data_IF_274302924015
#
_entry.id   IF_274302924015
#
_cell.length_a   1.000
_cell.length_b   1.000
_cell.length_c   1.000
_cell.angle_alpha   90.00
_cell.angle_beta   90.00
_cell.angle_gamma   90.00
#
_symmetry.space_group_name_H-M   'P 1'
#
loop_
_entity.id
_entity.type
_entity.pdbx_description
1 polymer ?
#
# COMPACT_ATOMS: atom_id res chain seq x y z
N UNK A 1 -0.37 18.42 -27.43
CA UNK A 1 -0.80 17.42 -26.88
C UNK A 1 0.16 16.74 -25.61
N UNK A 2 1.46 17.42 -25.60
CA UNK A 2 1.97 17.03 -23.94
C UNK A 2 1.12 17.80 -23.07
N UNK A 3 0.73 19.05 -23.27
CA UNK A 3 0.43 19.96 -22.01
C UNK A 3 -1.26 19.70 -21.48
N UNK A 4 -2.08 18.40 -22.93
CA UNK A 4 -2.91 18.45 -22.28
C UNK A 4 -2.91 17.07 -21.52
N UNK A 5 -2.43 16.28 -21.66
CA UNK A 5 -1.68 14.45 -21.06
C UNK A 5 -1.46 15.29 -19.55
N UNK A 6 -0.64 16.46 -19.75
CA UNK A 6 -0.14 17.18 -17.84
C UNK A 6 -1.40 17.57 -17.21
N UNK A 7 -2.50 17.81 -18.00
CA UNK A 7 -3.51 18.50 -17.18
C UNK A 7 -4.36 17.31 -16.47
N UNK A 8 -4.57 16.21 -17.65
CA UNK A 8 -5.03 15.32 -16.69
C UNK A 8 -4.25 14.39 -15.96
N UNK A 9 -2.87 14.45 -15.98
CA UNK A 9 -2.08 14.09 -14.96
C UNK A 9 -2.29 14.60 -13.45
N UNK A 10 -2.78 15.95 -13.73
CA UNK A 10 -2.35 16.96 -12.33
C UNK A 10 -4.04 16.75 -11.83
N UNK A 11 -4.75 16.36 -12.30
CA UNK A 11 -6.16 15.50 -11.80
C UNK A 11 -6.13 14.47 -11.06
N UNK A 12 -5.34 13.35 -12.02
CA UNK A 12 -5.01 12.39 -11.18
C UNK A 12 -4.08 12.51 -9.59
N UNK A 13 -3.34 13.41 -9.68
CA UNK A 13 -2.19 13.14 -9.27
C UNK A 13 -3.23 14.35 -7.86
N UNK A 14 -4.22 14.77 -7.78
CA UNK A 14 -4.82 15.69 -6.77
C UNK A 14 -5.80 14.60 -6.49
N UNK A 15 -6.13 13.48 -7.27
CA UNK A 15 -7.35 12.60 -6.20
C UNK A 15 -6.21 12.10 -5.12
N UNK A 16 -6.81 11.94 -4.10
CA UNK A 16 -6.38 11.41 -2.64
C UNK A 16 -7.08 10.27 -2.30
N UNK A 17 -6.77 9.14 -1.54
CA UNK A 17 -7.26 8.39 -0.58
C UNK A 17 -8.04 8.94 0.54
N UNK A 18 -9.54 8.65 0.70
CA UNK A 18 -10.27 9.09 2.20
C UNK A 18 -9.02 8.61 3.18
N UNK A 19 -8.45 7.88 3.22
CA UNK A 19 -8.01 7.45 4.62
C UNK A 19 -6.56 7.71 5.03
N UNK A 20 -5.95 7.23 3.94
CA UNK A 20 -4.39 7.55 4.27
C UNK A 20 -3.86 8.84 3.55
N UNK A 21 -4.76 9.41 2.93
CA UNK A 21 -4.38 10.53 2.43
C UNK A 21 -3.11 10.92 1.22
N UNK A 22 -3.04 9.54 0.49
CA UNK A 22 -1.44 9.54 -0.26
C UNK A 22 -2.60 9.42 -1.78
N UNK A 23 -1.85 10.17 -2.65
CA UNK A 23 -2.01 10.16 -4.22
C UNK A 23 -2.34 8.68 -4.44
N UNK A 24 -3.71 8.42 -5.36
CA UNK A 24 -4.60 7.19 -5.84
C UNK A 24 -3.30 6.10 -6.73
N UNK A 25 -2.04 6.23 -6.00
CA UNK A 25 -0.90 5.73 -7.51
C UNK A 25 -0.84 4.14 -6.93
N UNK A 26 -1.53 3.72 -6.53
CA UNK A 26 -1.98 1.61 -6.03
C UNK A 26 -3.26 1.59 -6.08
N UNK A 27 -2.93 0.26 -7.18
CA UNK A 27 -4.72 -0.62 -7.45
C UNK A 27 -4.95 -1.63 -5.74
N UNK A 28 -6.04 -1.83 -5.94
CA UNK A 28 -6.83 -1.23 -6.82
C UNK A 28 -7.21 0.28 -5.96
N UNK A 29 -8.02 1.14 -6.95
CA UNK A 29 -9.43 2.40 -6.80
C UNK A 29 -10.56 1.90 -6.62
N UNK A 30 -11.11 2.02 -5.48
CA UNK A 30 -12.59 1.53 -4.76
C UNK A 30 -13.45 3.25 -4.22
N UNK A 31 -14.39 3.18 -4.91
CA UNK A 31 -14.91 4.41 -4.71
C UNK A 31 -15.89 3.38 -3.26
N UNK A 32 -15.73 4.74 -2.36
CA UNK A 32 -16.45 4.82 -1.25
C UNK A 32 -17.34 5.57 -1.12
N UNK A 33 -18.74 5.43 0.16
CA UNK A 33 -20.13 6.06 0.57
C UNK A 33 -20.64 6.19 -1.01
N UNK A 34 -22.20 5.76 -0.39
CA UNK A 34 -23.21 5.94 -1.43
C UNK A 34 -22.98 6.86 -2.30
N UNK A 35 -22.65 8.16 -2.09
CA UNK A 35 -22.31 9.13 -3.65
C UNK A 35 -20.81 8.94 -4.29
N UNK A 36 -20.37 7.94 -3.42
CA UNK A 36 -19.17 7.42 -4.87
C UNK A 36 -17.98 8.79 -5.11
N UNK A 37 -17.81 9.80 -3.79
CA UNK A 37 -17.12 10.60 -3.91
C UNK A 37 -15.67 10.38 -3.46
N UNK A 38 -15.82 9.62 -2.23
CA UNK A 38 -14.65 9.07 -1.84
C UNK A 38 -14.07 7.96 -2.70
N UNK A 39 -12.40 7.62 -2.20
CA UNK A 39 -11.69 7.23 -3.05
C UNK A 39 -10.85 6.24 -1.97
N UNK A 40 -10.76 4.94 -2.23
CA UNK A 40 -9.77 4.14 -1.31
C UNK A 40 -8.49 3.18 -1.96
N UNK A 41 -7.33 3.99 -1.79
CA UNK A 41 -6.15 3.26 -2.66
C UNK A 41 -6.14 1.80 -2.11
N UNK A 42 -4.91 0.90 -2.93
CA UNK A 42 -4.73 0.01 -2.49
C UNK A 42 -3.70 -0.47 -1.33
N UNK A 43 -3.43 0.41 -0.60
CA UNK A 43 -2.73 0.86 0.21
C UNK A 43 -3.59 0.44 1.15
N UNK A 44 -4.77 1.07 1.01
CA UNK A 44 -6.00 0.47 2.25
C UNK A 44 -7.07 -0.44 2.14
N UNK A 45 -6.69 -1.61 1.17
CA UNK A 45 -7.16 -2.74 1.16
C UNK A 45 -7.91 -3.27 1.77
N UNK A 46 -7.28 -3.63 2.99
CA UNK A 46 -7.66 -4.52 4.24
C UNK A 46 -8.34 -3.78 5.08
N UNK A 47 -8.86 -2.65 4.90
CA UNK A 47 -9.99 -2.01 5.57
C UNK A 47 -11.32 -1.73 5.27
N UNK A 48 -12.05 -2.36 5.96
CA UNK A 48 -13.14 -2.99 5.64
C UNK A 48 -14.51 -1.44 5.62
N UNK A 49 -14.51 -0.94 4.68
CA UNK A 49 -15.78 0.12 4.52
C UNK A 49 -17.19 -0.19 3.55
N UNK A 50 -18.10 0.28 3.74
CA UNK A 50 -19.16 0.25 2.75
C UNK A 50 -18.25 0.40 1.49
N UNK A 51 -18.56 -0.41 0.62
CA UNK A 51 -17.70 -0.11 -1.07
C UNK A 51 -18.31 -0.20 -2.02
N UNK A 52 -18.47 0.87 -3.16
CA UNK A 52 -19.73 1.18 -4.45
C UNK A 52 -18.97 0.48 -5.61
N UNK A 53 -17.87 0.01 -5.42
CA UNK A 53 -17.43 -0.56 -6.38
C UNK A 53 -15.90 0.06 -6.97
N UNK A 54 -14.82 -1.23 -7.98
CA UNK A 54 -13.32 -0.98 -7.94
C UNK A 54 -13.71 -0.09 -8.93
N UNK A 55 -13.00 1.24 -9.26
CA UNK A 55 -12.88 2.31 -10.34
C UNK A 55 -11.85 1.63 -11.63
N UNK A 56 -12.42 0.73 -12.60
CA UNK A 56 -11.53 0.07 -13.01
C UNK A 56 -11.19 1.44 -14.03
N UNK A 57 -12.13 2.60 -14.67
CA UNK A 57 -11.67 3.07 -15.70
C UNK A 57 -10.18 4.35 -15.08
N UNK A 58 -10.45 5.12 -13.90
CA UNK A 58 -9.23 5.17 -13.42
C UNK A 58 -8.17 4.69 -13.14
N UNK A 59 -8.13 3.06 -12.93
CA UNK A 59 -7.38 2.61 -12.89
C UNK A 59 -6.55 2.16 -13.99
N UNK A 60 -7.33 2.41 -15.17
CA UNK A 60 -6.88 2.03 -16.58
C UNK A 60 -6.35 3.20 -17.06
N UNK A 61 -6.72 4.70 -16.74
CA UNK A 61 -6.13 6.08 -17.06
C UNK A 61 -4.85 6.09 -16.14
N UNK A 62 -4.49 5.54 -14.40
CA UNK A 62 -3.43 5.97 -14.40
C UNK A 62 -2.21 5.02 -14.84
N UNK A 63 -2.51 3.96 -15.56
CA UNK A 63 -1.65 3.11 -16.19
C UNK A 63 -0.50 4.11 -17.07
N UNK A 64 -1.50 5.15 -17.46
CA UNK A 64 -0.51 6.18 -18.62
C UNK A 64 0.49 6.82 -17.73
N UNK A 65 0.15 7.16 -16.96
CA UNK A 65 1.03 8.09 -15.82
C UNK A 65 2.55 7.61 -15.30
N UNK A 66 3.43 7.99 -14.85
CA UNK A 66 4.08 8.42 -13.59
C UNK A 66 3.81 8.96 -12.05
N UNK A 67 3.94 8.38 -10.98
CA UNK A 67 3.16 8.96 -9.92
C UNK A 67 4.63 8.79 -9.15
N UNK A 68 4.62 10.12 -8.23
CA UNK A 68 5.73 10.32 -6.95
C UNK A 68 5.81 9.24 -6.41
N UNK A 69 6.77 8.92 -5.59
CA UNK A 69 6.63 8.55 -4.54
C UNK A 69 6.29 8.95 -3.23
N UNK A 70 5.78 8.31 -2.49
CA UNK A 70 5.10 8.77 -1.10
C UNK A 70 6.10 9.37 0.11
N UNK A 71 7.25 9.14 -0.28
CA UNK A 71 8.36 9.47 0.94
C UNK A 71 8.68 10.73 1.10
N UNK A 72 8.49 11.93 1.01
CA UNK A 72 8.59 12.98 0.97
C UNK A 72 10.66 13.74 0.01
N UNK A 73 11.24 12.68 0.95
CA UNK A 73 12.71 13.02 0.82
C UNK A 73 12.90 12.24 -0.21
N UNK A 74 12.05 11.66 -1.67
CA UNK A 74 12.42 10.84 -2.84
C UNK A 74 11.95 11.32 -3.56
N UNK A 75 12.52 11.92 -4.55
CA UNK A 75 12.27 12.83 -5.98
C UNK A 75 12.10 12.25 -7.14
N UNK A 76 11.62 10.66 -6.81
CA UNK A 76 11.89 9.88 -7.71
C UNK A 76 10.59 9.84 -8.33
N UNK A 77 9.76 9.11 -9.16
CA UNK A 77 8.71 9.09 -10.58
C UNK A 77 8.93 8.09 -11.23
N UNK A 78 7.97 6.97 -10.90
CA UNK A 78 7.91 5.52 -11.87
C UNK A 78 6.45 5.50 -12.38
N UNK A 79 6.45 4.53 -13.12
CA UNK A 79 5.17 4.49 -14.09
C UNK A 79 4.39 3.13 -12.68
N UNK A 80 2.94 3.54 -12.72
CA UNK A 80 1.72 2.74 -12.00
C UNK A 80 2.35 2.15 -11.13
N UNK A 81 2.49 0.66 -11.82
CA UNK A 81 2.88 -0.44 -11.77
C UNK A 81 4.30 -0.89 -11.30
N UNK A 82 5.04 0.12 -10.96
CA UNK A 82 6.19 0.12 -10.35
C UNK A 82 6.36 0.99 -8.71
N UNK A 83 5.32 1.72 -8.97
CA UNK A 83 4.90 2.38 -7.66
C UNK A 83 5.23 1.25 -6.21
N UNK A 84 4.50 0.07 -5.97
CA UNK A 84 5.00 -0.25 -4.92
C UNK A 84 6.00 -0.97 -4.80
N UNK A 85 6.94 -1.97 -5.62
CA UNK A 85 8.17 -1.90 -5.93
C UNK A 85 8.91 -0.89 -5.76
N UNK A 86 8.99 0.05 -5.84
CA UNK A 86 9.87 1.51 -5.44
C UNK A 86 9.27 1.68 -4.17
N UNK A 87 8.56 1.75 -3.57
CA UNK A 87 7.97 2.27 -1.97
C UNK A 87 8.69 1.56 -1.00
N UNK A 88 8.42 0.03 -1.39
CA UNK A 88 8.87 -1.06 -0.70
C UNK A 88 10.71 -1.05 -0.75
N UNK A 89 11.14 -0.74 -1.54
CA UNK A 89 12.86 -0.86 -1.60
C UNK A 89 13.40 0.86 -1.35
N UNK A 90 12.31 1.61 -1.17
CA UNK A 90 13.17 3.21 -1.07
C UNK A 90 13.87 3.49 0.01
N UNK A 91 14.99 4.03 -1.11
CA UNK A 91 16.26 4.44 0.52
C UNK A 91 15.85 5.48 1.25
N UNK A 92 14.88 6.12 0.83
CA UNK A 92 14.59 7.58 1.87
C UNK A 92 13.11 7.05 2.90
N UNK A 93 12.51 5.50 2.83
CA UNK A 93 11.66 4.82 3.10
C UNK A 93 11.92 5.30 4.89
N UNK A 94 10.92 6.35 5.43
CA UNK A 94 10.70 6.52 6.75
C UNK A 94 9.86 5.52 7.70
N UNK A 95 10.06 5.52 9.06
CA UNK A 95 9.07 5.26 9.98
C UNK A 95 8.54 5.82 10.69
N UNK A 96 7.90 5.64 11.48
CA UNK A 96 7.48 6.44 13.12
C UNK A 96 8.31 5.44 13.75
N UNK A 97 9.00 6.43 14.80
CA UNK A 97 9.95 5.92 16.00
C UNK A 97 8.94 4.29 16.63
N UNK A 98 9.27 3.22 16.54
CA UNK A 98 8.41 2.13 17.23
C UNK A 98 8.77 2.07 18.41
N UNK A 99 9.14 2.98 19.56
CA UNK A 99 9.58 2.95 20.76
C UNK A 99 8.53 4.21 21.21
N UNK A 100 7.40 4.01 21.00
CA UNK A 100 6.50 5.42 21.18
C UNK A 100 6.06 5.14 22.93
N UNK A 101 6.31 4.79 23.74
CA UNK A 101 6.38 4.81 25.03
C UNK A 101 7.09 5.63 26.00
N UNK A 102 7.97 5.50 25.20
CA UNK A 102 9.24 7.02 25.67
C UNK A 102 8.51 8.27 25.10
N UNK A 103 7.73 8.84 24.74
CA UNK A 103 6.85 9.72 24.06
C UNK A 103 7.90 10.49 22.89
N UNK A 104 8.26 9.46 22.63
CA UNK A 104 8.95 9.73 20.91
C UNK A 104 7.94 9.48 19.95
N UNK A 105 8.14 10.75 18.72
CA UNK A 105 6.84 10.77 17.99
C UNK A 105 7.88 11.40 16.45
N UNK A 106 9.23 10.97 16.48
CA UNK A 106 10.03 11.03 15.28
C UNK A 106 9.83 10.26 14.20
N UNK A 107 9.46 10.85 12.93
CA UNK A 107 9.71 10.16 12.07
C UNK A 107 11.18 9.99 11.23
N UNK A 108 11.29 8.27 11.33
CA UNK A 108 12.83 8.13 11.13
C UNK A 108 13.24 7.59 9.94
N UNK A 109 13.96 7.82 8.90
CA UNK A 109 14.58 7.20 7.69
C UNK A 109 15.20 5.88 8.01
N UNK A 110 15.07 4.54 7.67
CA UNK A 110 15.45 3.51 7.95
C UNK A 110 16.59 3.22 8.06
N UNK A 111 17.49 3.89 7.40
CA UNK A 111 19.34 4.26 7.24
C UNK A 111 19.56 4.67 8.42
N UNK A 112 18.79 5.75 8.95
CA UNK A 112 19.02 6.47 10.05
C UNK A 112 18.79 5.96 11.47
N UNK A 113 18.11 4.88 11.01
CA UNK A 113 17.28 4.38 12.59
C UNK A 113 18.43 4.01 13.73
N UNK A 114 19.28 3.38 13.41
CA UNK A 114 20.58 2.95 13.94
C UNK A 114 20.82 4.32 15.12
N UNK A 115 21.62 5.03 14.22
CA UNK A 115 21.40 6.56 15.13
C UNK A 115 20.91 7.03 15.97
N UNK A 116 19.43 6.94 15.36
CA UNK A 116 18.19 7.33 16.43
C UNK A 116 18.25 6.74 17.54
N UNK A 117 18.38 5.43 17.61
CA UNK A 117 17.96 4.34 18.29
C UNK A 117 19.05 4.85 19.54
N UNK A 118 20.60 4.41 18.89
CA UNK A 118 21.62 4.85 19.50
C UNK A 118 21.48 5.74 20.79
N UNK A 119 21.06 6.62 19.98
CA UNK A 119 20.99 8.33 20.86
C UNK A 119 20.13 8.55 21.57
N UNK A 120 18.80 7.67 21.51
CA UNK A 120 17.57 7.99 21.93
C UNK A 120 16.80 6.75 23.23
N UNK A 121 17.83 5.98 22.87
CA UNK A 121 16.71 4.46 22.92
C UNK A 121 17.37 3.54 23.41
N UNK A 122 18.79 3.33 23.99
CA UNK A 122 20.24 3.22 23.62
C UNK A 122 20.09 1.14 24.45
N UNK A 123 18.71 1.49 25.22
CA UNK A 123 18.24 0.03 25.83
C UNK A 123 17.47 -0.69 25.01
N UNK A 124 17.31 -0.10 23.84
CA UNK A 124 16.20 -1.01 22.69
C UNK A 124 16.75 -1.43 21.47
N UNK A 125 18.15 -1.55 21.48
CA UNK A 125 18.82 -1.31 20.19
C UNK A 125 20.13 -2.69 20.67
N UNK A 126 20.56 -3.87 20.12
CA UNK A 126 21.26 -4.85 19.94
C UNK A 126 21.51 -5.45 18.75
N UNK A 127 22.92 -6.12 18.92
CA UNK A 127 23.34 -6.00 17.81
C UNK A 127 23.98 -8.11 17.33
N UNK A 128 23.69 -8.92 16.20
CA UNK A 128 24.01 -9.65 16.16
C UNK A 128 22.77 -10.64 16.87
N UNK A 129 22.77 -11.13 18.04
CA UNK A 129 21.65 -11.97 18.69
C UNK A 129 21.05 -10.91 19.87
N UNK A 130 19.73 -10.96 19.87
CA UNK A 130 19.13 -10.76 21.39
C UNK A 130 18.79 -11.35 22.21
N UNK A 131 18.87 -11.14 23.66
CA UNK A 131 18.54 -11.98 24.80
C UNK A 131 18.22 -11.31 26.12
N UNK A 132 16.74 -11.19 26.07
CA UNK A 132 16.49 -10.68 27.51
C UNK A 132 15.71 -11.51 28.33
N UNK A 133 15.55 -10.80 29.73
CA UNK A 133 14.89 -11.81 30.42
C UNK A 133 13.62 -10.83 30.91
N UNK A 134 12.46 -11.77 30.66
CA UNK A 134 11.25 -10.58 31.08
C UNK A 134 10.09 -11.21 32.12
N UNK A 135 10.29 -9.98 33.20
CA UNK A 135 9.90 -10.19 34.10
C UNK A 135 8.54 -9.83 34.39
N UNK A 136 7.98 -8.95 33.42
CA UNK A 136 6.92 -8.24 33.62
C UNK A 136 5.46 -7.92 32.67
N UNK A 137 4.62 -7.67 32.73
CA UNK A 137 3.27 -8.14 31.56
C UNK A 137 3.53 -6.81 30.61
N UNK A 138 4.71 -6.58 29.98
CA UNK A 138 4.95 -5.52 28.88
C UNK A 138 4.93 -5.76 27.82
N UNK A 139 4.70 -4.58 26.84
CA UNK A 139 4.78 -5.22 25.35
C UNK A 139 6.76 -4.24 25.32
N UNK A 140 7.71 -4.92 25.04
CA UNK A 140 8.87 -4.43 24.64
C UNK A 140 9.23 -4.54 23.61
N UNK A 141 9.52 -3.13 22.93
CA UNK A 141 9.93 -3.48 21.31
C UNK A 141 11.55 -3.38 22.06
N UNK A 142 11.97 -4.16 20.77
CA UNK A 142 13.62 -3.96 20.40
C UNK A 142 14.35 -4.12 19.05
N UNK A 143 14.82 -3.23 18.53
CA UNK A 143 15.75 -3.19 17.18
C UNK A 143 16.68 -4.01 17.89
N UNK A 144 17.01 -5.11 16.34
CA UNK A 144 18.32 -6.19 16.59
C UNK A 144 18.69 -5.42 14.86
N UNK A 145 20.35 -5.70 15.06
CA UNK A 145 21.14 -5.03 13.89
C UNK A 145 22.10 -5.90 13.49
N UNK A 146 21.49 -7.00 12.27
CA UNK A 146 22.65 -8.44 12.28
C UNK A 146 22.70 -7.71 10.92
N UNK A 147 23.95 -7.61 10.01
CA UNK A 147 24.45 -8.18 9.09
C UNK A 147 23.93 -6.76 8.45
N UNK A 148 23.73 -5.98 8.89
CA UNK A 148 23.50 -4.55 8.53
C UNK A 148 22.26 -4.21 7.95
N UNK A 149 21.18 -5.17 8.00
CA UNK A 149 19.51 -5.67 8.47
C UNK A 149 18.84 -5.16 9.78
N UNK A 150 17.93 -4.73 9.73
CA UNK A 150 17.38 -3.83 11.06
C UNK A 150 16.22 -4.71 11.52
N UNK A 151 16.05 -5.41 12.61
CA UNK A 151 15.07 -6.69 12.69
C UNK A 151 14.15 -5.80 13.82
N UNK A 152 12.67 -5.15 13.64
CA UNK A 152 12.08 -4.87 14.27
C UNK A 152 11.59 -6.24 15.55
N UNK A 153 11.28 -6.79 16.73
CA UNK A 153 11.13 -7.60 17.35
C UNK A 153 10.39 -6.88 18.51
N UNK A 154 8.78 -7.43 18.56
CA UNK A 154 7.97 -6.86 19.70
C UNK A 154 7.44 -7.84 20.37
N UNK A 155 7.93 -8.31 21.40
CA UNK A 155 7.44 -9.68 22.46
C UNK A 155 6.24 -8.58 23.39
N UNK A 156 4.97 -9.81 23.58
CA UNK A 156 3.92 -9.11 24.20
C UNK A 156 4.13 -10.43 25.41
N UNK A 157 4.39 -10.01 26.13
CA UNK A 157 4.16 -11.32 27.39
C UNK A 157 2.95 -11.97 28.09
N UNK A 158 1.47 -10.79 28.09
CA UNK A 158 0.08 -11.51 28.56
C UNK A 158 -0.64 -12.42 27.98
N UNK A 159 -0.40 -14.00 28.30
CA UNK A 159 -1.08 -15.25 27.81
C UNK A 159 -2.01 -14.78 26.69
N UNK A 160 -1.70 -15.50 25.89
CA UNK A 160 -0.85 -16.15 25.34
C UNK A 160 0.45 -15.34 25.07
N UNK A 161 1.09 -15.56 25.17
CA UNK A 161 2.22 -15.02 24.62
C UNK A 161 2.79 -14.59 23.38
N UNK A 162 3.12 -13.62 22.83
CA UNK A 162 3.14 -13.48 21.46
C UNK A 162 4.36 -12.85 20.91
N UNK A 163 5.24 -13.38 20.53
CA UNK A 163 6.55 -12.41 19.34
C UNK A 163 6.29 -12.64 18.21
N UNK A 164 6.81 -11.35 17.87
CA UNK A 164 6.71 -10.38 16.53
C UNK A 164 8.19 -10.19 15.86
N UNK A 165 8.32 -11.01 15.05
CA UNK A 165 9.66 -10.69 14.46
C UNK A 165 9.45 -10.09 13.07
N UNK A 166 9.86 -8.76 12.54
CA UNK A 166 9.87 -8.14 11.40
C UNK A 166 10.84 -7.77 10.95
N UNK A 167 11.09 -7.68 9.46
CA UNK A 167 12.54 -7.02 8.93
C UNK A 167 11.87 -5.25 8.61
N UNK A 168 12.88 -4.51 8.66
CA UNK A 168 12.48 -3.12 8.15
C UNK A 168 12.86 -2.91 6.21
N UNK A 169 14.32 -3.90 6.07
CA UNK A 169 14.97 -3.64 5.09
C UNK A 169 14.02 -5.18 4.01
N UNK A 170 13.85 -5.16 3.06
CA UNK A 170 13.18 -6.26 2.57
C UNK A 170 13.96 -7.42 2.43
N UNK A 171 14.47 -8.04 3.38
CA UNK A 171 15.24 -9.08 3.59
C UNK A 171 14.40 -10.18 4.59
N UNK A 172 13.10 -10.05 4.67
CA UNK A 172 11.92 -11.25 5.15
C UNK A 172 12.46 -12.31 4.69
N UNK A 173 12.45 -12.35 3.28
CA UNK A 173 12.56 -13.53 2.17
C UNK A 173 13.75 -14.35 2.73
N UNK A 174 14.57 -13.93 3.14
CA UNK A 174 16.53 -14.09 2.84
C UNK A 174 16.69 -14.33 4.23
N UNK A 175 16.23 -13.86 5.14
CA UNK A 175 16.85 -14.30 6.64
C UNK A 175 15.48 -15.26 7.27
N UNK A 176 15.66 -16.00 8.51
CA UNK A 176 14.96 -16.42 9.37
C UNK A 176 15.50 -16.21 10.90
N UNK A 177 14.50 -16.81 11.89
CA UNK A 177 15.52 -16.48 13.02
C UNK A 177 14.69 -17.87 13.95
N UNK A 178 16.04 -17.86 14.55
CA UNK A 178 15.63 -19.01 15.74
C UNK A 178 15.24 -18.58 17.29
N UNK A 179 14.26 -19.09 17.77
CA UNK A 179 13.54 -18.78 19.18
C UNK A 179 14.20 -19.95 20.42
N UNK A 180 15.38 -19.47 21.06
CA UNK A 180 15.58 -20.32 22.58
C UNK A 180 15.09 -19.76 23.68
N UNK A 181 14.51 -20.59 24.39
CA UNK A 181 13.65 -20.06 25.24
C UNK A 181 14.33 -21.16 26.96
N UNK A 182 14.88 -19.95 27.87
CA UNK A 182 15.54 -21.36 28.88
C UNK A 182 14.99 -19.89 30.14
N UNK A 183 15.35 -21.22 31.18
CA UNK A 183 15.08 -20.38 32.68
C UNK A 183 16.08 -19.66 32.99
N UNK A 184 16.18 -18.76 34.12
CA UNK A 184 17.44 -17.91 34.04
C UNK A 184 18.12 -18.48 35.46
N UNK A 185 17.51 -19.84 36.01
CA UNK A 185 17.97 -20.27 36.76
C UNK A 185 18.66 -21.71 37.04
N UNK A 186 17.90 -22.07 35.69
CA UNK A 186 18.56 -23.24 35.12
C UNK A 186 18.61 -23.71 33.95
N UNK A 187 19.66 -22.96 33.25
CA UNK A 187 20.45 -23.59 31.44
C UNK A 187 20.20 -25.12 31.05
N UNK A 188 19.74 -26.16 32.04
CA UNK A 188 20.09 -27.41 31.49
C UNK A 188 18.45 -27.93 31.19
N UNK A 189 17.15 -26.87 30.78
CA UNK A 189 16.33 -27.28 30.06
C UNK A 189 16.37 -25.98 29.36
N UNK A 190 15.80 -25.85 28.08
CA UNK A 190 15.90 -24.89 27.01
C UNK A 190 15.03 -25.47 25.86
N UNK A 191 13.73 -24.62 25.53
CA UNK A 191 13.13 -24.87 24.05
C UNK A 191 13.95 -24.25 23.46
N UNK A 192 14.60 -24.70 21.90
CA UNK A 192 14.81 -24.42 20.81
C UNK A 192 13.66 -24.68 19.88
N UNK A 193 13.20 -23.36 19.16
CA UNK A 193 12.17 -22.93 17.63
C UNK A 193 12.84 -22.68 16.76
N UNK A 194 13.15 -23.29 15.74
CA UNK A 194 14.28 -23.34 14.67
C UNK A 194 13.81 -22.67 13.43
N UNK A 195 14.38 -21.89 12.65
CA UNK A 195 13.90 -21.71 11.33
C UNK A 195 12.54 -21.15 11.11
N UNK A 196 12.28 -19.74 12.10
CA UNK A 196 11.08 -19.22 12.38
C UNK A 196 11.08 -17.98 11.22
N UNK A 197 10.06 -17.66 10.24
CA UNK A 197 10.30 -16.88 9.34
C UNK A 197 9.87 -15.74 10.11
N UNK A 198 10.54 -14.83 9.00
CA UNK A 198 10.06 -13.07 9.53
C UNK A 198 9.05 -12.53 8.55
N UNK A 199 8.71 -11.40 9.28
CA UNK A 199 7.68 -10.95 8.37
C UNK A 199 8.39 -9.46 7.89
N UNK A 200 7.79 -9.08 6.68
CA UNK A 200 8.04 -7.35 5.94
C UNK A 200 7.55 -6.56 6.99
N UNK A 201 7.65 -5.86 7.89
CA UNK A 201 7.41 -4.78 8.73
C UNK A 201 6.61 -3.61 7.69
N UNK A 202 5.32 -2.98 7.98
CA UNK A 202 4.36 -2.68 8.03
C UNK A 202 3.56 -1.60 8.68
N UNK A 203 3.87 -0.38 9.08
CA UNK A 203 3.59 0.54 10.33
C UNK A 203 1.72 0.62 10.12
N UNK A 204 1.44 -0.03 9.26
CA UNK A 204 -0.21 -0.29 9.12
C UNK A 204 -0.80 -1.50 9.98
N UNK A 205 -0.38 -2.38 9.42
CA UNK A 205 -0.26 -3.87 9.68
C UNK A 205 0.09 -3.80 11.35
N UNK A 206 1.57 -3.43 11.68
CA UNK A 206 2.63 -4.02 12.46
C UNK A 206 2.36 -2.45 13.68
N UNK A 207 1.48 -1.78 13.73
CA UNK A 207 1.41 -0.73 14.68
C UNK A 207 0.86 -1.24 15.94
N UNK A 208 2.39 -0.67 16.90
CA UNK A 208 1.91 -1.25 18.20
C UNK A 208 1.09 -0.39 19.08
N UNK A 209 0.41 0.60 18.82
CA UNK A 209 -0.35 1.34 19.64
C UNK A 209 -2.03 0.00 18.86
N UNK A 210 -2.03 -0.17 18.34
CA UNK A 210 -2.72 -1.10 17.17
C UNK A 210 -2.97 -2.41 18.27
N UNK A 211 -1.73 -3.22 18.21
CA UNK A 211 -1.99 -4.22 19.40
C UNK A 211 -1.81 -4.18 20.74
N UNK A 212 -1.66 -2.80 21.36
CA UNK A 212 -1.99 -2.61 22.97
C UNK A 212 -3.58 -2.01 22.82
N UNK A 213 -4.25 -1.86 21.59
CA UNK A 213 -5.36 -1.28 21.66
C UNK A 213 -5.77 0.25 22.18
N UNK A 214 -4.83 0.87 21.55
CA UNK A 214 -4.97 2.78 21.92
C UNK A 214 -4.80 3.20 20.61
N UNK A 215 -4.69 2.75 19.52
CA UNK A 215 -4.76 3.55 17.81
C UNK A 215 -5.97 4.12 17.91
N UNK A 216 -5.84 5.07 17.01
CA UNK A 216 -7.42 5.86 16.41
C UNK A 216 -7.14 6.12 15.05
N UNK A 217 -5.85 5.60 14.21
CA UNK A 217 -5.40 5.55 12.92
C UNK A 217 -6.63 4.96 12.24
N UNK A 218 -7.67 5.82 11.27
CA UNK A 218 -8.41 5.24 10.32
C UNK A 218 -7.55 4.20 9.37
N UNK A 219 -6.82 4.54 8.96
CA UNK A 219 -6.08 3.85 8.10
C UNK A 219 -5.49 2.51 8.08
N UNK A 220 -5.11 2.15 9.62
CA UNK A 220 -4.72 1.02 9.91
C UNK A 220 -5.56 -0.10 10.76
N UNK A 221 -6.05 -1.02 10.35
CA UNK A 221 -6.85 -2.34 9.93
C UNK A 221 -7.47 -2.34 10.98
N UNK A 222 -6.31 -2.55 12.47
CA UNK A 222 -6.28 -2.69 13.85
C UNK A 222 -6.70 -1.67 14.73
N UNK A 223 -6.98 -0.38 13.96
CA UNK A 223 -7.31 0.56 15.33
C UNK A 223 -8.70 0.40 15.81
N UNK A 224 -8.98 1.49 16.84
CA UNK A 224 -9.93 1.24 17.76
C UNK A 224 -11.45 1.64 16.35
N UNK A 225 -10.81 2.41 15.70
CA UNK A 225 -12.10 3.24 14.86
C UNK A 225 -12.66 1.83 13.97
N UNK A 226 -11.65 1.11 13.64
CA UNK A 226 -12.07 -0.24 12.81
C UNK A 226 -12.29 -1.73 13.30
N UNK A 227 -13.23 -1.26 14.13
CA UNK A 227 -14.18 -2.53 15.51
C UNK A 227 -12.64 -3.22 15.97
N UNK A 228 -11.49 -3.04 16.25
CA UNK A 228 -11.11 -4.30 17.15
C UNK A 228 -10.93 -5.43 16.75
N UNK A 229 -10.57 -5.39 14.96
CA UNK A 229 -10.56 -7.05 14.89
C UNK A 229 -8.83 -7.49 15.00
N UNK A 230 -9.03 -8.69 15.69
CA UNK A 230 -7.82 -9.15 16.33
C UNK A 230 -6.65 -9.03 15.35
N UNK A 231 -5.60 -8.96 16.13
CA UNK A 231 -4.73 -8.69 15.00
C UNK A 231 -3.68 -9.62 15.04
N UNK A 232 -3.83 -10.03 13.57
CA UNK A 232 -3.58 -11.92 13.26
C UNK A 232 -2.11 -10.88 12.15
N UNK A 233 -1.02 -10.67 13.14
CA UNK A 233 -0.31 -10.65 12.60
C UNK A 233 0.62 -12.05 12.86
N UNK A 234 1.71 -12.99 11.29
CA UNK A 234 2.04 -14.37 11.22
C UNK A 234 2.99 -13.92 12.95
N UNK A 235 2.90 -13.89 14.19
CA UNK A 235 3.59 -14.04 15.45
C UNK A 235 3.49 -15.37 15.76
N UNK A 236 4.73 -15.83 16.81
CA UNK A 236 4.94 -16.91 17.28
C UNK A 236 4.07 -16.91 18.59
N UNK A 237 3.27 -17.53 18.95
CA UNK A 237 2.58 -17.67 20.48
C UNK A 237 3.06 -18.65 20.96
N UNK A 238 3.25 -18.82 22.02
CA UNK A 238 4.04 -19.56 23.22
C UNK A 238 2.85 -19.23 24.45
N UNK A 239 2.64 -20.78 24.67
CA UNK A 239 1.72 -21.25 25.51
C UNK A 239 2.22 -20.84 26.87
N UNK A 240 1.74 -19.91 27.88
CA UNK A 240 2.62 -19.63 28.81
C UNK A 240 2.05 -20.96 30.15
N UNK A 241 1.23 -21.98 29.53
CA UNK A 241 0.87 -22.89 30.73
C UNK A 241 1.56 -24.28 30.64
N UNK A 242 2.14 -24.37 29.19
CA UNK A 242 3.05 -25.15 28.60
C UNK A 242 4.84 -24.82 29.35
N UNK A 243 5.28 -23.40 29.29
CA UNK A 243 6.11 -22.88 29.98
C UNK A 243 6.13 -23.50 31.26
N UNK A 244 5.03 -23.07 31.95
CA UNK A 244 5.02 -23.51 33.64
C UNK A 244 5.71 -25.12 33.79
N UNK A 245 4.77 -25.74 32.97
CA UNK A 245 4.82 -27.09 33.06
C UNK A 245 6.65 -27.51 32.50
N UNK A 246 7.38 -26.92 31.88
CA UNK A 246 8.42 -26.91 31.38
C UNK A 246 9.97 -26.19 32.25
N UNK A 247 9.23 -25.24 32.52
CA UNK A 247 10.19 -24.33 33.41
C UNK A 247 10.32 -24.22 34.69
N UNK A 248 8.44 -24.25 35.23
CA UNK A 248 8.46 -24.25 36.46
C UNK A 248 7.94 -22.60 36.91
N UNK A 249 9.02 -22.08 37.69
CA UNK A 249 8.60 -20.33 37.88
C UNK A 249 9.25 -19.96 36.44
N UNK A 250 8.01 -19.34 35.88
CA UNK A 250 7.80 -18.23 34.42
C UNK A 250 7.98 -17.04 34.89
N UNK A 251 8.51 -16.95 35.89
CA UNK A 251 8.72 -15.13 36.39
C UNK A 251 10.16 -14.58 35.59
N UNK A 252 10.79 -15.18 35.11
CA UNK A 252 12.07 -15.34 34.66
C UNK A 252 12.48 -16.02 33.38
N UNK A 253 11.46 -15.99 32.14
CA UNK A 253 12.29 -17.24 31.17
C UNK A 253 12.92 -15.97 30.75
N UNK A 254 14.38 -16.45 29.94
CA UNK A 254 15.44 -15.64 28.81
C UNK A 254 14.92 -16.19 27.37
N UNK A 255 14.15 -14.96 27.01
CA UNK A 255 13.73 -15.44 25.70
C UNK A 255 15.56 -15.00 24.62
N UNK A 256 16.21 -15.57 23.62
CA UNK A 256 17.28 -15.68 23.04
C UNK A 256 16.50 -15.49 21.25
N UNK A 257 16.97 -14.85 20.86
CA UNK A 257 16.47 -14.69 19.44
C UNK A 257 17.98 -14.53 18.49
N UNK A 258 17.82 -15.78 17.71
CA UNK A 258 19.11 -15.73 17.15
C UNK A 258 18.64 -14.99 15.47
N UNK A 259 19.31 -14.30 14.55
CA UNK A 259 18.94 -14.51 13.14
C UNK A 259 20.24 -15.05 12.48
N UNK A 260 19.52 -15.47 11.08
CA UNK A 260 20.51 -16.68 10.57
C UNK A 260 20.30 -16.24 8.86
N UNK A 261 20.93 -16.67 7.70
CA UNK A 261 20.58 -16.34 6.29
C UNK A 261 19.83 -17.91 6.15
N UNK A 262 18.77 -17.70 5.55
CA UNK A 262 17.87 -19.09 4.98
C UNK A 262 18.81 -19.93 4.09
N UNK A 263 19.18 -21.42 4.57
CA UNK A 263 19.92 -22.47 4.09
C UNK A 263 19.05 -22.14 1.79
N UNK A 264 19.67 -22.67 1.16
CA UNK A 264 19.62 -22.67 -0.30
C UNK A 264 18.52 -21.66 -0.45
N UNK A 265 18.50 -20.36 -0.11
CA UNK A 265 18.42 -19.04 -0.49
C UNK A 265 18.81 -18.33 -1.65
N UNK A 266 18.96 -19.10 -2.74
CA UNK A 266 19.35 -18.43 -4.43
C UNK A 266 18.95 -17.04 -4.29
N UNK A 267 19.07 -15.57 -3.57
CA UNK A 267 18.86 -14.48 -4.04
C UNK A 267 18.49 -14.26 -5.65
N UNK A 268 17.01 -14.64 -5.72
CA UNK A 268 16.65 -14.11 -6.97
C UNK A 268 17.43 -12.88 -7.27
N UNK A 269 18.37 -12.70 -7.48
CA UNK A 269 19.10 -11.32 -8.20
C UNK A 269 18.30 -11.12 -9.26
N UNK A 270 16.77 -10.66 -9.48
CA UNK A 270 16.21 -9.45 -9.71
C UNK A 270 16.58 -8.75 -8.51
N UNK A 271 18.28 -8.77 -8.70
CA UNK A 271 18.10 -6.64 -8.72
C UNK A 271 17.65 -6.90 -9.89
N UNK A 272 16.32 -6.46 -9.82
CA UNK A 272 15.79 -5.16 -10.77
C UNK A 272 16.70 -4.18 -11.01
N UNK A 273 17.47 -4.09 -11.00
CA UNK A 273 19.26 -3.03 -11.68
C UNK A 273 17.73 -2.19 -12.27
N UNK A 274 17.85 -0.78 -11.94
CA UNK A 274 16.58 -0.19 -12.81
C UNK A 274 17.28 0.14 -14.03
N UNK A 275 18.68 -0.06 -14.38
CA UNK A 275 19.23 -0.09 -15.57
C UNK A 275 19.08 -1.29 -16.80
N UNK A 276 18.66 -2.70 -16.06
CA UNK A 276 18.20 -3.75 -16.93
C UNK A 276 16.69 -3.67 -17.14
N UNK A 277 15.98 -3.21 -16.01
CA UNK A 277 14.82 -2.51 -16.94
C UNK A 277 14.60 -1.27 -17.73
N UNK A 278 15.79 -0.98 -18.41
CA UNK A 278 16.07 -0.44 -19.61
C UNK A 278 16.23 -0.86 -20.98
N UNK A 279 15.34 -2.02 -20.99
CA UNK A 279 14.74 -2.90 -21.97
C UNK A 279 13.28 -2.88 -22.21
N UNK A 280 12.56 -2.31 -21.43
CA UNK A 280 11.25 -2.06 -21.95
C UNK A 280 11.99 -0.17 -22.17
N UNK A 281 12.06 -0.18 -23.36
CA UNK A 281 12.25 0.83 -24.14
C UNK A 281 11.41 1.99 -23.36
N UNK A 282 11.47 3.10 -22.93
CA UNK A 282 10.99 4.07 -22.83
C UNK A 282 10.97 4.61 -25.05
N UNK A 283 9.90 3.27 -24.87
CA UNK A 283 9.05 3.69 -26.20
C UNK A 283 7.95 4.56 -25.37
N UNK A 284 8.24 5.72 -25.34
CA UNK A 284 7.11 6.29 -25.42
C UNK A 284 6.03 5.66 -26.57
N UNK A 285 5.24 5.34 -26.09
CA UNK A 285 4.22 4.92 -26.82
C UNK A 285 3.58 6.49 -27.50
N UNK A 286 3.97 6.19 -28.85
CA UNK A 286 3.21 7.46 -29.55
C UNK A 286 2.48 8.46 -29.18
N UNK A 287 2.88 9.36 -28.66
CA UNK A 287 1.42 10.62 -27.34
C UNK A 287 -0.14 10.64 -27.59
N UNK A 288 0.04 10.60 -29.83
CA UNK A 288 -1.03 10.41 -30.30
C UNK A 288 -1.57 8.53 -29.69
N UNK A 289 -1.13 7.49 -29.55
CA UNK A 289 -1.51 6.57 -29.26
C UNK A 289 -2.24 6.63 -27.39
N UNK A 290 -1.79 6.88 -26.94
CA UNK A 290 -2.48 7.32 -25.60
C UNK A 290 -3.04 8.04 -25.53
N UNK A 291 -3.38 9.15 -26.04
CA UNK A 291 -4.18 9.95 -26.43
C UNK A 291 -5.54 9.79 -26.83
N UNK A 292 -5.56 8.35 -28.19
CA UNK A 292 -6.68 7.72 -28.63
C UNK A 292 -6.94 6.60 -27.49
N UNK A 293 -6.21 5.94 -26.67
CA UNK A 293 -6.64 5.51 -25.80
C UNK A 293 -7.30 5.67 -24.21
N UNK A 294 -7.36 7.39 -24.19
CA UNK A 294 -7.19 7.78 -23.04
C UNK A 294 -8.95 8.33 -23.04
N UNK A 295 -9.07 8.95 -24.32
CA UNK A 295 -9.91 8.97 -25.26
C UNK A 295 -11.32 8.14 -25.18
N UNK A 296 -10.72 6.94 -25.39
CA UNK A 296 -11.71 5.41 -25.07
C UNK A 296 -12.21 5.55 -24.00
N UNK A 297 -11.08 5.39 -22.88
CA UNK A 297 -11.70 5.42 -21.35
C UNK A 297 -12.88 5.94 -21.00
N UNK A 298 -13.06 7.16 -21.77
CA UNK A 298 -14.09 8.12 -21.48
C UNK A 298 -15.35 7.97 -22.52
N UNK A 299 -15.69 6.84 -23.13
CA UNK A 299 -16.36 6.28 -23.83
C UNK A 299 -17.36 5.39 -23.12
N UNK A 300 -18.80 5.62 -23.35
CA UNK A 300 -19.45 4.64 -22.90
C UNK A 300 -19.51 3.35 -24.03
N UNK A 301 -19.20 2.77 -23.25
CA UNK A 301 -19.09 0.97 -23.64
C UNK A 301 -20.25 0.37 -24.55
N UNK A 302 -21.61 1.05 -24.43
CA UNK A 302 -22.67 0.93 -25.34
C UNK A 302 -23.18 1.55 -26.59
N UNK A 303 -23.23 3.55 -26.47
CA UNK A 303 -23.67 3.85 -27.40
C UNK A 303 -22.18 4.65 -28.04
N UNK A 304 -20.90 4.28 -27.18
CA UNK A 304 -19.87 4.86 -27.83
C UNK A 304 -19.30 5.94 -28.51
N UNK A 305 -20.34 7.13 -27.28
CA UNK A 305 -20.27 8.18 -27.06
C UNK A 305 -19.39 8.59 -25.96
N UNK A 306 -18.88 10.20 -25.80
CA UNK A 306 -18.09 10.28 -24.95
C UNK A 306 -19.32 10.54 -23.44
N UNK A 307 -18.58 10.03 -22.15
CA UNK A 307 -19.26 10.09 -20.87
C UNK A 307 -19.56 11.54 -20.27
N UNK A 308 -20.67 11.90 -20.61
CA UNK A 308 -20.60 13.46 -19.85
C UNK A 308 -21.97 13.77 -18.82
N UNK A 309 -21.77 15.04 -18.16
CA UNK A 309 -22.60 14.94 -17.05
C UNK A 309 -22.68 13.91 -15.94
N UNK A 310 -23.47 13.32 -16.04
CA UNK A 310 -23.66 11.93 -14.99
C UNK A 310 -23.15 10.45 -15.39
N UNK A 311 -22.44 10.42 -14.44
CA UNK A 311 -21.49 8.92 -15.14
C UNK A 311 -21.77 7.69 -14.18
N UNK A 312 -22.38 6.66 -14.35
CA UNK A 312 -22.77 5.47 -13.53
C UNK A 312 -21.84 4.42 -13.45
N UNK A 313 -21.91 3.98 -11.87
CA UNK A 313 -21.14 2.56 -11.81
C UNK A 313 -21.88 1.75 -11.16
N UNK A 314 -21.31 0.02 -12.02
CA UNK A 314 -22.36 -1.01 -11.20
C UNK A 314 -21.67 -1.62 -10.04
N UNK A 315 -22.14 -2.53 -9.47
CA UNK A 315 -21.75 -2.73 -8.24
C UNK A 315 -19.99 -3.36 -8.25
N UNK A 316 -19.73 -3.60 -9.26
CA UNK A 316 -18.65 -4.17 -9.86
C UNK A 316 -17.74 -3.07 -10.01
N UNK A 317 -18.29 -2.19 -10.93
CA UNK A 317 -17.23 -0.99 -10.94
C UNK A 317 -17.26 -0.76 -12.94
N UNK A 318 -17.98 -1.11 -13.73
CA UNK A 318 -18.33 -0.90 -14.69
C UNK A 318 -19.36 0.51 -15.12
N UNK A 319 -18.33 1.27 -16.26
CA UNK A 319 -18.95 2.38 -16.06
C UNK A 319 -20.08 2.88 -17.25
N UNK A 320 -21.27 3.46 -17.17
CA UNK A 320 -22.41 3.57 -18.02
C UNK A 320 -22.40 5.45 -18.53
N UNK A 321 -22.67 5.98 -19.51
CA UNK A 321 -23.47 7.55 -19.21
C UNK A 321 -24.95 7.43 -18.82
N UNK A 322 -25.54 8.18 -18.35
CA UNK A 322 -26.89 9.00 -18.13
C UNK A 322 -27.64 8.05 -18.93
N UNK A 323 -27.98 8.18 -20.52
CA UNK A 323 -28.49 7.77 -21.62
C UNK A 323 -28.54 6.44 -21.22
N UNK A 324 -27.54 5.20 -21.25
CA UNK A 324 -27.59 3.83 -21.35
C UNK A 324 -28.32 3.97 -20.09
N UNK A 325 -27.71 4.22 -18.66
CA UNK A 325 -28.33 3.78 -17.76
C UNK A 325 -29.45 3.77 -17.34
N UNK A 326 -30.27 4.85 -17.70
CA UNK A 326 -31.63 4.58 -17.78
C UNK A 326 -32.20 3.66 -18.50
N UNK A 327 -31.69 2.52 -19.30
CA UNK A 327 -32.41 1.93 -20.59
C UNK A 327 -31.95 0.89 -20.44
N UNK A 328 -31.39 0.43 -19.39
CA UNK A 328 -30.79 -1.11 -18.32
C UNK A 328 -31.24 -1.24 -16.76
N UNK A 329 -31.82 -2.47 -16.95
CA UNK A 329 -31.91 -2.77 -15.92
C UNK A 329 -30.11 -3.70 -15.02
N UNK A 330 -29.73 -4.38 -15.63
CA UNK A 330 -28.29 -4.83 -15.40
C UNK A 330 -27.01 -4.66 -16.18
N UNK A 331 -26.25 -4.45 -16.01
CA UNK A 331 -24.61 -4.23 -16.14
C UNK A 331 -24.17 -5.27 -17.37
N UNK A 332 -24.43 -4.44 -18.86
CA UNK A 332 -24.25 -5.14 -20.36
C UNK A 332 -22.75 -6.19 -19.89
N UNK A 333 -21.71 -5.92 -19.07
CA UNK A 333 -20.44 -6.15 -18.62
C UNK A 333 -20.30 -7.30 -17.73
N UNK A 334 -21.13 -7.39 -16.40
CA UNK A 334 -20.86 -8.12 -15.29
C UNK A 334 -22.37 -8.62 -15.37
N UNK A 335 -23.63 -8.22 -16.22
CA UNK A 335 -24.64 -9.30 -15.60
C UNK A 335 -25.26 -8.86 -14.22
N UNK A 336 -24.86 -7.74 -12.84
CA UNK A 336 -25.18 -7.42 -11.77
C UNK A 336 -26.55 -6.49 -12.06
N UNK A 337 -26.93 -6.10 -11.29
CA UNK A 337 -28.56 -5.32 -11.10
C UNK A 337 -27.54 -3.70 -10.95
N UNK A 338 -27.94 -2.77 -11.54
CA UNK A 338 -27.64 -1.05 -11.92
C UNK A 338 -28.19 -1.02 -10.55
N UNK A 339 -27.93 -0.05 -10.10
CA UNK A 339 -27.87 0.61 -9.02
C UNK A 339 -27.80 2.46 -9.44
N UNK A 340 -28.18 3.42 -8.89
CA UNK A 340 -28.36 4.88 -9.08
C UNK A 340 -26.66 5.51 -8.86
N UNK A 341 -25.83 4.45 -8.66
CA UNK A 341 -24.23 4.76 -8.24
C UNK A 341 -23.51 5.45 -9.24
N UNK A 342 -23.23 7.15 -8.65
CA UNK A 342 -22.49 7.29 -9.64
C UNK A 342 -21.06 7.61 -9.56
N UNK A 343 -20.09 7.95 -10.52
CA UNK A 343 -18.57 8.16 -10.72
C UNK A 343 -18.23 9.78 -10.59
N UNK A 344 -18.33 10.20 -9.56
CA UNK A 344 -17.94 11.81 -9.65
C UNK A 344 -16.96 11.89 -10.02
N UNK A 345 -15.68 11.19 -9.31
CA UNK A 345 -14.12 11.24 -9.88
C UNK A 345 -14.12 11.24 -11.29
N UNK A 346 -14.65 10.56 -12.27
CA UNK A 346 -14.73 10.33 -13.69
C UNK A 346 -15.67 11.39 -14.43
N UNK A 347 -16.92 11.90 -13.59
CA UNK A 347 -17.25 12.56 -14.08
C UNK A 347 -16.41 13.95 -13.78
N UNK A 348 -15.91 14.42 -12.97
CA UNK A 348 -14.89 15.59 -12.48
C UNK A 348 -13.88 15.70 -13.74
N UNK A 349 -12.87 14.46 -13.92
CA UNK A 349 -12.00 14.15 -15.41
C UNK A 349 -13.04 14.51 -16.25
N UNK A 350 -14.09 13.91 -16.69
CA UNK A 350 -14.36 14.20 -18.13
C UNK A 350 -14.58 15.53 -18.46
N UNK A 351 -15.07 16.35 -17.44
CA UNK A 351 -15.63 18.05 -17.07
C UNK A 351 -14.04 18.65 -17.84
N UNK A 352 -13.12 18.48 -16.90
CA UNK A 352 -12.05 19.33 -17.35
C UNK A 352 -10.84 18.55 -18.41
N UNK A 353 -10.80 17.28 -18.93
CA UNK A 353 -9.91 16.80 -19.75
C UNK A 353 -9.99 18.03 -20.87
N UNK A 354 -9.26 18.15 -21.76
CA UNK A 354 -9.48 18.45 -23.16
C UNK A 354 -8.76 17.67 -24.11
N UNK A 355 -9.00 17.93 -25.01
CA UNK A 355 -8.84 16.87 -26.63
C UNK A 355 -8.82 17.08 -27.53
N UNK A 356 -7.55 16.96 -28.53
CA UNK A 356 -7.51 17.32 -30.21
C UNK A 356 -8.79 17.23 -30.69
N UNK A 357 -9.08 17.40 -32.27
CA UNK A 357 -9.78 16.84 -32.66
C UNK A 357 -9.44 15.28 -33.31
N UNK A 358 -10.29 14.36 -33.06
CA UNK A 358 -9.98 12.94 -33.99
C UNK A 358 -9.24 13.13 -35.27
N UNK A 359 -9.15 14.12 -36.47
CA UNK A 359 -9.14 14.45 -37.49
C UNK A 359 -7.75 15.44 -37.33
N UNK A 360 -7.25 15.21 -36.51
CA UNK A 360 -5.73 16.07 -36.38
C UNK A 360 -4.73 15.73 -37.14
N UNK A 361 -4.81 14.62 -37.52
CA UNK A 361 -3.75 13.97 -38.78
C UNK A 361 -4.50 14.52 -40.51
N UNK A 362 -5.52 14.89 -40.10
CA UNK A 362 -5.86 15.17 -41.48
C UNK A 362 -5.81 16.56 -41.72
N UNK A 363 -5.08 17.55 -40.16
CA UNK A 363 -4.94 19.34 -40.46
C UNK A 363 -5.53 20.11 -39.55
N UNK A 364 -6.84 19.28 -39.03
CA UNK A 364 -7.46 20.05 -37.49
C UNK A 364 -6.33 20.35 -36.60
N UNK A 365 -6.75 21.74 -35.80
CA UNK A 365 -6.15 22.31 -35.25
C UNK A 365 -6.72 22.12 -33.80
N UNK A 366 -8.07 21.64 -33.83
CA UNK A 366 -8.89 21.96 -32.50
C UNK A 366 -8.95 21.14 -31.63
N UNK A 367 -9.00 22.22 -30.14
CA UNK A 367 -8.80 21.37 -29.47
C UNK A 367 -9.57 21.86 -28.18
N UNK A 368 -10.30 21.01 -27.73
CA UNK A 368 -11.44 21.63 -26.82
C UNK A 368 -11.94 20.29 -25.78
N UNK A 369 -12.48 20.50 -24.58
CA UNK A 369 -13.40 19.82 -23.65
C UNK A 369 -14.69 18.72 -24.34
N UNK A 370 -14.22 17.83 -23.78
CA UNK A 370 -15.49 17.14 -24.31
C UNK A 370 -16.64 17.29 -25.29
N UNK A 371 -17.39 18.07 -24.39
CA UNK A 371 -18.91 18.63 -24.98
C UNK A 371 -17.80 19.10 -26.65
N UNK A 372 -17.28 20.20 -26.70
CA UNK A 372 -17.10 21.47 -27.35
C UNK A 372 -16.68 20.69 -28.42
N UNK A 373 -15.56 19.76 -27.93
CA UNK A 373 -15.02 18.48 -29.67
C UNK A 373 -16.10 18.03 -29.49
N UNK A 374 -16.91 17.01 -29.19
CA UNK A 374 -17.81 16.07 -30.04
C UNK A 374 -18.60 17.13 -30.90
N UNK A 375 -19.04 18.31 -30.36
CA UNK A 375 -19.71 18.94 -31.87
C UNK A 375 -18.43 19.33 -33.20
N UNK A 376 -17.88 19.57 -32.51
CA UNK A 376 -16.69 19.75 -33.64
C UNK A 376 -16.60 19.08 -34.43
N UNK A 377 -16.09 17.58 -34.13
CA UNK A 377 -15.98 16.46 -34.86
C UNK A 377 -17.21 16.07 -35.87
N UNK A 378 -18.21 16.43 -35.61
CA UNK A 378 -19.35 15.97 -36.12
C UNK A 378 -19.19 16.90 -38.05
N UNK A 379 -19.11 18.36 -37.63
CA UNK A 379 -19.00 18.95 -38.39
C UNK A 379 -17.82 19.45 -38.96
N UNK A 380 -16.42 18.70 -38.93
CA UNK A 380 -15.13 19.15 -39.28
C UNK A 380 -14.87 19.07 -40.20
N UNK A 381 -14.12 20.27 -41.03
CA UNK A 381 -13.79 20.54 -42.75
C UNK A 381 -12.75 19.28 -42.80
N UNK A 382 -11.89 18.45 -41.63
CA UNK A 382 -10.93 17.58 -42.48
C UNK A 382 -11.43 16.24 -42.36
N UNK A 383 -12.50 16.29 -41.97
CA UNK A 383 -13.76 14.51 -41.97
C UNK A 383 -12.82 13.89 -43.34
#
# INVERSE_FOLDING_TARGET
MAELLSKLHDELLAMKCYLCKNVLSLPPIISICEDGKQLKCGRCKDINIPSTGRNFTLESMAKFFSYPCIYEDCNKSMPWDEVQSHEDSCAKKTIKCPIYYQDCEEIVMVQKLREHMENKHEYNIFYGSFTTVMTSDWCNIIVVIYSDQKFLIMIRTISPCHIYVTSLNNTDASFEYDLKLSSVHNDSHSVLIENQTIVKYNERDHCFRCIRNTCYVNYHPHSRINGNVPVNMNCKKIDLSSMKTLFGDVSEIRYTITFHPKEGYEENEKLVDCKSAMKYQTNKFPMENCTKLLRRQLQCPICMKYMMGQIYNCNIGHVLCETCRVQLNNCPQCQMELDSLRNHPLEHLADEVVFPCIFSKNGCHFIGKLQALMVHEQCCGFK
#
